data_IF_542272945882
#
_entry.id   IF_542272945882
#
_cell.length_a   1.000
_cell.length_b   1.000
_cell.length_c   1.000
_cell.angle_alpha   90.00
_cell.angle_beta   90.00
_cell.angle_gamma   90.00
#
_symmetry.space_group_name_H-M   'P 1'
#
loop_
_entity.id
_entity.type
_entity.pdbx_description
1 polymer ?
#
# COMPACT_ATOMS: atom_id res chain seq x y z
N UNK A 1 -6.26 -10.30 14.40
CA UNK A 1 -7.60 -9.63 13.73
C UNK A 1 -7.31 -10.19 12.25
N UNK A 2 -9.09 -10.46 12.38
CA UNK A 2 -9.28 -10.84 10.74
C UNK A 2 -9.28 -9.48 10.11
N UNK A 3 -8.37 -9.62 9.20
CA UNK A 3 -8.36 -8.55 7.92
C UNK A 3 -9.20 -8.89 6.66
N UNK A 4 -10.65 -8.46 6.41
CA UNK A 4 -11.20 -9.14 5.37
C UNK A 4 -10.52 -8.50 3.75
N UNK A 5 -9.65 -7.76 3.84
CA UNK A 5 -9.52 -6.86 2.64
C UNK A 5 -8.12 -7.65 1.88
N UNK A 6 -7.76 -7.04 0.83
CA UNK A 6 -6.37 -7.46 -0.28
C UNK A 6 -5.93 -5.73 -0.24
N UNK A 7 -6.11 -5.05 0.73
CA UNK A 7 -5.15 -3.79 0.64
C UNK A 7 -4.81 -3.54 2.44
N UNK A 8 -3.66 -2.97 2.45
CA UNK A 8 -3.27 -2.54 3.91
C UNK A 8 -2.57 -1.51 3.98
N UNK A 9 -2.34 -0.39 5.03
CA UNK A 9 -1.44 0.82 4.92
C UNK A 9 -2.31 1.84 5.02
N UNK A 10 -3.50 1.71 4.76
CA UNK A 10 -4.27 3.07 4.48
C UNK A 10 -4.84 3.48 5.92
N UNK A 11 -5.03 4.54 6.45
CA UNK A 11 -5.87 4.88 7.95
C UNK A 11 -6.89 5.83 7.90
N UNK A 12 -7.43 5.46 9.11
CA UNK A 12 -8.97 5.94 8.56
C UNK A 12 -8.29 7.91 9.69
N UNK A 13 -7.24 8.17 10.12
CA UNK A 13 -6.62 8.98 10.52
C UNK A 13 -6.83 10.18 8.87
N UNK A 14 -6.44 9.32 8.06
CA UNK A 14 -6.67 10.06 6.56
C UNK A 14 -7.95 10.51 6.12
N UNK A 15 -8.86 11.45 5.69
CA UNK A 15 -10.41 11.38 5.86
C UNK A 15 -10.54 10.48 4.24
N UNK A 16 -9.62 10.09 3.55
CA UNK A 16 -9.91 9.61 2.21
C UNK A 16 -10.29 8.40 2.19
N UNK A 17 -9.72 7.59 3.01
CA UNK A 17 -10.09 6.04 3.46
C UNK A 17 -11.78 5.91 3.78
N UNK A 18 -12.03 5.41 3.53
CA UNK A 18 -12.73 4.68 3.78
C UNK A 18 -13.13 3.07 4.72
N UNK A 19 -13.79 3.11 5.52
CA UNK A 19 -13.50 1.85 6.44
C UNK A 19 -11.95 1.26 6.69
N UNK A 20 -11.37 1.71 6.46
CA UNK A 20 -9.78 2.00 6.98
C UNK A 20 -10.32 1.48 8.40
N UNK A 21 -8.84 1.02 9.34
CA UNK A 21 -9.15 1.08 10.36
C UNK A 21 -7.94 2.17 11.39
N UNK A 22 -8.25 2.51 12.34
CA UNK A 22 -6.95 3.27 13.26
C UNK A 22 -5.55 2.66 13.00
N UNK A 23 -4.13 3.03 12.31
CA UNK A 23 -2.86 2.69 12.66
C UNK A 23 -2.26 1.77 14.08
N UNK A 24 -3.43 2.68 15.01
CA UNK A 24 -2.89 2.34 16.68
C UNK A 24 -3.38 0.90 16.82
N UNK A 25 -4.52 0.42 16.20
CA UNK A 25 -5.10 -0.98 16.57
C UNK A 25 -3.89 -1.82 16.21
N UNK A 26 -3.08 -1.58 15.13
CA UNK A 26 -2.13 -2.38 14.50
C UNK A 26 -1.12 -2.61 15.22
N UNK A 27 -0.68 -1.07 16.38
CA UNK A 27 0.62 -0.96 16.68
C UNK A 27 0.69 -2.05 18.27
N UNK A 28 1.86 -2.92 17.86
CA UNK A 28 2.46 -4.28 19.02
C UNK A 28 4.14 -4.26 18.94
N UNK A 29 3.96 -4.02 20.34
CA UNK A 29 5.46 -4.23 20.78
C UNK A 29 6.17 -5.22 20.83
N UNK A 30 5.72 -6.43 20.41
CA UNK A 30 6.58 -7.57 20.07
C UNK A 30 6.98 -7.44 18.34
N UNK A 31 6.50 -7.17 17.80
CA UNK A 31 6.62 -6.70 16.16
C UNK A 31 8.01 -6.42 16.18
N UNK A 32 8.74 -5.73 16.82
CA UNK A 32 10.19 -4.99 17.57
C UNK A 32 11.23 -6.94 17.39
N UNK A 33 10.75 -7.82 17.75
CA UNK A 33 11.02 -9.19 18.17
C UNK A 33 11.07 -9.88 16.55
N UNK A 34 10.33 -10.21 15.75
CA UNK A 34 9.86 -10.48 14.68
C UNK A 34 11.05 -10.28 13.80
N UNK A 35 11.82 -11.79 13.99
CA UNK A 35 12.98 -12.06 12.80
C UNK A 35 12.55 -11.55 11.41
N UNK A 36 11.59 -12.20 10.89
CA UNK A 36 11.29 -11.60 9.73
C UNK A 36 10.97 -10.03 8.98
N UNK A 37 11.10 -9.63 10.56
CA UNK A 37 10.32 -8.16 10.05
C UNK A 37 10.97 -7.37 8.89
N UNK A 38 12.38 -7.43 8.65
CA UNK A 38 13.16 -6.74 7.44
C UNK A 38 13.01 -7.59 6.13
N UNK A 39 12.90 -8.40 6.22
CA UNK A 39 12.25 -9.33 5.12
C UNK A 39 10.77 -8.88 4.39
N UNK A 40 10.10 -8.78 5.91
CA UNK A 40 8.34 -7.81 5.12
C UNK A 40 8.92 -6.14 4.42
N UNK A 41 10.06 -5.96 5.30
CA UNK A 41 10.08 -3.91 4.60
C UNK A 41 10.79 -4.41 3.40
N UNK A 42 11.57 -4.89 3.27
CA UNK A 42 12.25 -5.22 1.96
C UNK A 42 11.59 -5.55 1.09
N UNK A 43 10.24 -6.80 1.26
CA UNK A 43 8.79 -6.78 0.15
C UNK A 43 8.33 -5.71 -0.36
N UNK A 44 7.98 -5.14 1.19
CA UNK A 44 6.85 -3.94 0.60
C UNK A 44 7.86 -2.97 0.20
N UNK A 45 9.04 -2.59 -0.08
CA UNK A 45 9.93 -1.40 -1.15
C UNK A 45 9.55 -2.58 -2.72
N UNK A 46 9.98 -3.51 -2.65
CA UNK A 46 10.09 -3.94 -3.89
C UNK A 46 8.87 -3.85 -4.65
N UNK A 47 7.77 -3.54 -3.79
CA UNK A 47 6.25 -3.53 -4.65
C UNK A 47 6.22 -2.37 -5.81
N UNK A 48 5.95 -3.01 -7.16
CA UNK A 48 5.33 -2.03 -8.74
C UNK A 48 4.06 -1.03 -7.60
N UNK A 49 4.68 0.13 -8.19
CA UNK A 49 3.94 1.46 -8.30
C UNK A 49 3.26 1.78 -9.38
N UNK A 50 1.84 1.45 -8.72
CA UNK A 50 0.10 1.53 -9.55
C UNK A 50 -0.02 3.06 -9.83
N UNK A 51 0.27 3.46 -8.86
CA UNK A 51 -0.31 5.16 -8.76
C UNK A 51 0.52 6.04 -7.83
N UNK A 52 1.25 7.25 -8.49
CA UNK A 52 1.90 8.02 -7.24
C UNK A 52 1.54 9.52 -7.55
N UNK A 53 1.22 10.29 -6.78
CA UNK A 53 0.99 11.45 -6.56
C UNK A 53 1.61 12.39 -5.53
N UNK A 54 2.17 13.51 -6.16
CA UNK A 54 2.82 14.56 -5.10
C UNK A 54 1.99 15.06 -4.37
N UNK A 55 2.39 15.60 -3.19
CA UNK A 55 1.65 16.22 -1.79
C UNK A 55 2.93 16.96 -1.18
N UNK A 56 2.43 18.48 -0.99
CA UNK A 56 3.65 18.92 -0.15
C UNK A 56 3.44 18.91 1.02
N UNK A 57 2.52 18.08 1.65
CA UNK A 57 2.47 17.77 3.06
C UNK A 57 1.87 16.25 3.51
N UNK A 58 2.99 15.18 3.61
CA UNK A 58 2.33 14.00 4.32
C UNK A 58 3.64 14.25 5.37
N UNK A 59 2.68 13.45 6.38
CA UNK A 59 2.94 13.78 7.95
C UNK A 59 2.58 12.28 8.36
N UNK A 60 3.57 11.46 9.24
CA UNK A 60 3.03 10.22 10.26
C UNK A 60 2.00 10.67 10.81
N UNK A 61 0.43 9.96 10.81
CA UNK A 61 -0.26 10.42 11.68
C UNK A 61 0.03 10.05 13.28
N UNK A 62 1.00 9.26 13.54
CA UNK A 62 1.82 8.81 14.98
C UNK A 62 2.79 9.65 15.72
N UNK A 63 3.77 10.29 15.05
CA UNK A 63 4.47 10.81 15.36
C UNK A 63 4.80 12.08 14.41
N UNK A 64 4.05 12.29 13.79
CA UNK A 64 3.83 13.77 12.97
C UNK A 64 5.79 13.92 12.17
N UNK A 65 6.42 12.99 12.27
CA UNK A 65 7.43 13.20 11.49
C UNK A 65 6.94 13.25 10.01
N UNK A 66 7.97 14.25 9.51
CA UNK A 66 7.80 14.17 7.86
C UNK A 66 8.04 12.39 6.59
N UNK A 67 6.92 12.16 5.78
CA UNK A 67 7.12 11.64 5.19
C UNK A 67 7.78 11.83 3.84
N UNK A 68 8.11 11.10 3.02
CA UNK A 68 8.23 11.52 2.13
C UNK A 68 6.77 12.10 0.89
N UNK A 69 7.13 13.04 -0.02
CA UNK A 69 6.11 14.42 -0.62
C UNK A 69 5.26 13.24 -1.80
N UNK A 70 5.91 12.38 -2.10
CA UNK A 70 4.78 11.53 -2.97
C UNK A 70 4.27 10.37 -2.39
N UNK A 71 2.63 9.96 -2.18
CA UNK A 71 2.45 8.93 -1.82
C UNK A 71 2.18 8.12 -2.98
N UNK A 72 2.71 7.17 -3.87
CA UNK A 72 2.59 5.80 -3.80
C UNK A 72 1.59 4.45 -3.30
N UNK A 73 1.05 4.42 -4.36
CA UNK A 73 0.22 2.84 -3.89
C UNK A 73 0.90 1.93 -4.74
N UNK A 74 1.62 0.63 -4.10
CA UNK A 74 2.41 -0.31 -4.37
C UNK A 74 1.22 -1.60 -4.31
N UNK A 75 1.85 -2.34 -5.45
CA UNK A 75 1.30 -4.48 -5.41
C UNK A 75 1.97 -4.86 -6.15
N UNK A 76 2.23 -6.15 -5.72
CA UNK A 76 3.02 -7.61 -5.90
C UNK A 76 1.90 -7.91 -6.98
N UNK A 77 0.84 -7.65 -7.19
CA UNK A 77 -0.64 -8.22 -8.17
C UNK A 77 -1.67 -8.97 -7.29
N UNK A 78 -1.72 -9.01 -5.95
CA UNK A 78 -2.32 -9.50 -5.18
C UNK A 78 -2.83 -8.72 -3.79
N UNK A 79 -2.21 -7.85 -3.52
CA UNK A 79 -2.12 -6.86 -2.14
C UNK A 79 -2.14 -5.73 -3.01
N UNK A 80 -2.49 -4.90 -2.03
CA UNK A 80 -2.25 -2.98 -2.29
C UNK A 80 -1.66 -2.29 -1.23
N UNK A 81 -1.22 -1.78 -1.08
CA UNK A 81 0.07 -0.85 -0.16
C UNK A 81 -0.29 0.00 0.03
N UNK A 82 0.29 1.04 0.95
CA UNK A 82 0.86 2.74 0.52
C UNK A 82 2.45 2.34 1.02
N UNK A 83 2.96 2.42 0.25
CA UNK A 83 4.93 2.80 0.27
C UNK A 83 5.04 3.01 1.89
N UNK A 84 4.48 4.23 2.31
CA UNK A 84 4.60 4.71 3.49
C UNK A 84 4.31 3.83 4.71
N UNK A 85 4.14 2.88 4.48
CA UNK A 85 3.56 1.05 5.40
C UNK A 85 4.43 1.03 6.28
N UNK A 86 6.05 1.12 5.49
CA UNK A 86 7.18 1.07 5.99
C UNK A 86 7.52 1.86 6.79
N UNK A 87 7.48 3.07 6.66
CA UNK A 87 7.87 4.01 7.69
C UNK A 87 6.80 3.55 9.19
N UNK A 88 5.46 3.26 9.00
CA UNK A 88 4.96 2.76 10.17
C UNK A 88 5.31 1.39 11.01
N UNK A 89 5.69 0.67 10.29
CA UNK A 89 6.33 -1.13 11.16
C UNK A 89 7.81 -0.61 11.34
N UNK A 90 8.79 0.45 10.43
CA UNK A 90 9.93 0.33 10.77
C UNK A 90 10.05 1.53 12.13
N UNK A 91 9.03 2.68 12.36
CA UNK A 91 9.31 3.42 13.30
C UNK A 91 8.15 3.06 14.39
N UNK A 92 7.26 2.39 14.31
CA UNK A 92 6.00 2.32 15.13
C UNK A 92 5.48 0.93 15.60
N UNK A 93 5.96 -0.10 15.04
CA UNK A 93 5.81 -1.11 15.74
C UNK A 93 4.60 -1.69 15.12
N UNK A 94 4.03 -1.21 13.67
CA UNK A 94 2.99 -1.70 13.35
C UNK A 94 3.00 -3.10 12.33
N UNK A 95 2.18 -3.93 12.74
CA UNK A 95 1.84 -5.59 12.48
C UNK A 95 1.30 -5.11 11.27
N UNK A 96 2.00 -6.74 10.45
CA UNK A 96 0.49 -6.91 8.93
C UNK A 96 -0.65 -7.70 9.40
N UNK A 97 -1.52 -7.55 8.85
CA UNK A 97 -2.49 -8.58 8.96
C UNK A 97 -2.08 -10.13 8.51
N UNK A 98 -2.14 -10.67 9.33
CA UNK A 98 -2.05 -11.91 9.18
C UNK A 98 -2.13 -12.93 7.64
N UNK A 99 -2.82 -12.62 6.62
CA UNK A 99 -3.08 -13.04 5.72
C UNK A 99 -1.90 -12.24 4.83
N UNK A 100 -1.60 -10.78 5.28
CA UNK A 100 -1.09 -10.68 3.96
C UNK A 100 0.34 -10.83 4.59
N UNK A 101 0.87 -10.75 5.64
CA UNK A 101 2.27 -11.43 6.46
C UNK A 101 2.70 -12.94 5.85
N UNK A 102 1.41 -14.02 5.92
CA UNK A 102 1.98 -15.37 5.64
C UNK A 102 1.68 -15.76 4.18
N UNK A 103 1.03 -14.51 3.25
CA UNK A 103 1.29 -14.12 1.96
C UNK A 103 2.94 -13.70 1.72
N UNK A 104 3.43 -13.06 2.04
CA UNK A 104 4.37 -12.45 2.28
C UNK A 104 5.35 -13.30 2.63
N UNK A 105 5.61 -13.97 3.59
CA UNK A 105 6.36 -15.48 4.20
C UNK A 105 6.28 -16.39 3.09
N UNK A 106 5.17 -16.68 2.25
CA UNK A 106 4.96 -17.77 1.29
C UNK A 106 5.39 -17.75 0.44
N UNK A 107 5.87 -16.12 -0.56
CA UNK A 107 6.56 -15.73 -1.44
C UNK A 107 8.15 -15.40 -0.76
N UNK A 108 8.69 -15.95 0.18
CA UNK A 108 9.79 -15.63 0.89
C UNK A 108 10.33 -14.39 0.51
N UNK A 109 9.77 -13.28 1.12
CA UNK A 109 9.97 -11.98 0.89
C UNK A 109 10.38 -11.15 -0.40
N UNK A 110 9.93 -12.15 -1.69
CA UNK A 110 10.46 -11.40 -2.71
C UNK A 110 8.85 -11.29 -3.22
N UNK A 111 8.37 -9.76 -4.00
CA UNK A 111 7.42 -9.66 -5.31
C UNK A 111 7.71 -10.08 -6.66
N UNK A 112 6.72 -11.23 -6.82
CA UNK A 112 6.54 -12.09 -8.28
C UNK A 112 5.13 -10.89 -8.30
N UNK A 113 5.42 -10.45 -9.72
CA UNK A 113 4.47 -9.50 -10.59
C UNK A 113 4.18 -10.60 -11.35
N UNK A 114 2.46 -11.15 -11.56
CA UNK A 114 2.02 -12.06 -12.96
C UNK A 114 2.47 -11.39 -14.23
N UNK A 115 2.56 -12.02 -14.94
CA UNK A 115 2.69 -11.84 -16.17
C UNK A 115 1.19 -11.85 -16.84
N UNK A 116 1.05 -10.30 -17.37
CA UNK A 116 -0.23 -10.32 -17.58
C UNK A 116 -0.36 -9.74 -18.76
N UNK A 117 -1.54 -10.13 -19.91
CA UNK A 117 -1.83 -9.62 -20.84
C UNK A 117 -2.44 -8.52 -21.51
N UNK A 118 -2.99 -8.16 -20.11
CA UNK A 118 -3.78 -6.78 -20.35
C UNK A 118 -3.85 -6.22 -18.45
N UNK A 119 -2.45 -5.32 -18.43
CA UNK A 119 -2.21 -4.47 -17.01
C UNK A 119 -3.20 -3.49 -16.65
N UNK A 120 -4.30 -2.93 -17.52
CA UNK A 120 -5.51 -2.46 -17.07
C UNK A 120 -6.59 -3.72 -16.33
N UNK A 121 -6.85 -4.58 -17.32
CA UNK A 121 -7.33 -5.85 -16.18
C UNK A 121 -7.25 -6.28 -15.15
N UNK A 122 -5.53 -6.63 -15.06
CA UNK A 122 -4.85 -6.90 -13.61
C UNK A 122 -4.84 -5.70 -12.40
N UNK A 123 -4.95 -4.13 -13.34
CA UNK A 123 -5.39 -3.42 -12.20
C UNK A 123 -6.68 -3.11 -11.63
N UNK A 124 -7.65 -3.48 -12.74
CA UNK A 124 -8.91 -3.57 -12.09
C UNK A 124 -9.21 -4.64 -11.14
N UNK A 125 -8.85 -5.77 -11.43
CA UNK A 125 -8.95 -6.73 -10.11
C UNK A 125 -8.59 -7.18 -9.02
N UNK A 126 -8.06 -5.67 -8.57
CA UNK A 126 -7.19 -5.72 -7.40
C UNK A 126 -8.26 -5.08 -6.42
N UNK A 127 -8.29 -5.08 -5.80
CA UNK A 127 -9.12 -4.63 -4.34
C UNK A 127 -8.64 -3.39 -3.77
N UNK A 128 -10.13 -2.06 -4.20
CA UNK A 128 -9.74 -1.02 -4.05
C UNK A 128 -11.17 -0.57 -3.37
N UNK A 129 -11.75 -0.99 -2.31
CA UNK A 129 -12.63 -1.08 -1.16
C UNK A 129 -12.13 -0.07 -0.25
N UNK A 130 -11.12 0.71 -0.40
CA UNK A 130 -10.74 1.57 0.72
C UNK A 130 -10.92 2.77 0.04
N UNK A 131 -11.44 2.99 -1.28
CA UNK A 131 -11.64 4.10 -1.58
C UNK A 131 -13.75 4.32 -1.99
N UNK A 132 -14.09 5.53 -1.82
CA UNK A 132 -15.49 5.41 -1.84
C UNK A 132 -16.24 4.95 -2.95
N UNK A 133 -15.54 5.00 -3.74
CA UNK A 133 -16.13 4.54 -5.74
C UNK A 133 -15.56 2.92 -5.60
N UNK A 134 -14.98 2.53 -4.92
CA UNK A 134 -14.59 0.88 -4.91
C UNK A 134 -13.36 0.48 -6.43
N UNK A 135 -13.10 1.85 -7.24
CA UNK A 135 -12.30 2.02 -7.95
C UNK A 135 -11.21 2.60 -7.67
N UNK A 136 -9.73 2.20 -8.87
CA UNK A 136 -8.74 2.87 -9.41
C UNK A 136 -9.24 3.64 -10.59
N UNK A 137 -10.26 4.45 -10.27
CA UNK A 137 -10.75 5.65 -11.44
C UNK A 137 -9.93 6.96 -11.56
N UNK A 138 -9.10 6.92 -9.99
CA UNK A 138 -7.93 7.85 -10.27
C UNK A 138 -6.34 7.18 -11.05
N UNK A 139 -6.37 7.49 -12.04
CA UNK A 139 -5.02 8.11 -12.35
C UNK A 139 -4.27 7.30 -13.82
N UNK A 140 -5.45 6.26 -14.32
CA UNK A 140 -4.87 6.26 -16.15
C UNK A 140 -5.49 7.61 -16.96
N UNK A 141 -4.68 8.29 -16.64
CA UNK A 141 -4.83 9.57 -18.00
C UNK A 141 -4.40 8.31 -19.17
N UNK A 142 -5.72 8.43 -20.04
CA UNK A 142 -5.12 7.70 -21.08
C UNK A 142 -3.74 8.62 -21.71
N UNK A 143 -2.77 7.50 -22.20
CA UNK A 143 -1.76 8.28 -23.06
C UNK A 143 -2.28 7.79 -24.38
N UNK A 144 -3.22 8.50 -24.75
CA UNK A 144 -3.84 8.55 -26.33
C UNK A 144 -4.43 10.18 -26.48
N UNK A 145 -3.49 10.32 -27.67
CA UNK A 145 -3.80 11.84 -28.28
C UNK A 145 -4.23 12.75 -27.06
N UNK A 146 -3.25 14.21 -27.78
CA UNK A 146 -3.20 14.65 -28.50
C UNK A 146 -1.85 15.31 -28.50
N UNK A 147 -0.57 15.22 -29.44
CA UNK A 147 0.01 16.40 -30.03
C UNK A 147 -0.94 17.22 -30.90
N UNK A 148 -1.34 18.35 -30.24
CA UNK A 148 -1.33 19.75 -30.79
C UNK A 148 -1.57 20.67 -30.07
N UNK A 149 0.31 21.17 -30.26
CA UNK A 149 0.56 22.65 -29.29
C UNK A 149 0.04 23.79 -30.61
N UNK A 150 -0.60 24.76 -30.48
CA UNK A 150 -0.85 26.08 -31.36
C UNK A 150 0.97 27.05 -31.67
#
# INVERSE_FOLDING_TARGET
MTWPFKWFGFWQEDEKYVNAPSVREFCQSEWWLDKNRPGVMDYLDQGATVWAVGSQKNVCHLCHAPLPPTLAICTDGEWVWNHHLIHYIKEHGVILPQSFYSHITLNQFKVTIPLVNDEYQALQSLDWSMFKNGSARLGIRQKASDEHYP
#
